data_IF_027425659797
#
_entry.id   IF_027425659797
#
_cell.length_a   1.000
_cell.length_b   1.000
_cell.length_c   1.000
_cell.angle_alpha   90.00
_cell.angle_beta   90.00
_cell.angle_gamma   90.00
#
_symmetry.space_group_name_H-M   'P 1'
#
loop_
_entity.id
_entity.type
_entity.pdbx_description
1 polymer ?
#
# COMPACT_ATOMS: atom_id res chain seq x y z
N UNK A 1 -16.58 8.01 3.84
CA UNK A 1 -16.52 8.06 5.86
C UNK A 1 -16.10 7.27 6.38
N UNK A 2 -16.53 5.99 5.88
CA UNK A 2 -16.01 4.46 6.70
C UNK A 2 -14.75 4.02 6.63
N UNK A 3 -13.91 4.86 5.20
CA UNK A 3 -12.40 4.48 4.71
C UNK A 3 -11.79 5.51 5.81
N UNK A 4 -12.05 7.09 5.45
CA UNK A 4 -11.15 7.71 6.86
C UNK A 4 -11.51 7.64 8.32
N UNK A 5 -12.86 7.04 8.64
CA UNK A 5 -12.74 6.51 9.99
C UNK A 5 -11.56 5.47 10.10
N UNK A 6 -11.61 4.32 9.35
CA UNK A 6 -10.35 3.06 9.32
C UNK A 6 -8.85 3.78 9.16
N UNK A 7 -8.77 4.95 8.24
CA UNK A 7 -7.15 5.21 7.73
C UNK A 7 -6.73 6.27 8.76
N UNK A 8 -7.56 7.16 8.91
CA UNK A 8 -7.54 8.22 9.83
C UNK A 8 -6.61 7.67 11.89
N UNK A 9 -7.12 6.84 12.00
CA UNK A 9 -6.06 6.15 13.00
C UNK A 9 -4.95 5.23 13.18
N UNK A 10 -4.82 4.89 11.90
CA UNK A 10 -3.81 4.28 11.45
C UNK A 10 -2.84 5.48 11.12
N UNK A 11 -3.21 6.65 10.29
CA UNK A 11 -2.19 7.46 10.09
C UNK A 11 -1.57 8.09 11.60
N UNK A 12 -2.06 8.76 12.27
CA UNK A 12 -2.13 8.53 13.99
C UNK A 12 -1.26 7.46 14.85
N UNK A 13 -1.22 6.18 14.43
CA UNK A 13 -0.50 5.61 15.50
C UNK A 13 1.22 5.58 14.31
N UNK A 14 0.49 5.77 12.81
CA UNK A 14 2.04 5.67 12.12
C UNK A 14 2.84 6.81 12.40
N UNK A 15 2.38 8.06 12.80
CA UNK A 15 2.76 9.58 13.33
C UNK A 15 3.54 8.80 14.38
N UNK A 16 3.12 8.31 15.25
CA UNK A 16 3.50 8.14 16.84
C UNK A 16 4.54 7.57 16.51
N UNK A 17 4.91 6.09 16.05
CA UNK A 17 5.57 5.55 15.46
C UNK A 17 6.96 6.09 14.77
N UNK A 18 6.82 6.90 13.95
CA UNK A 18 8.03 7.45 13.22
C UNK A 18 8.79 8.23 14.93
N UNK A 19 8.01 8.99 15.57
CA UNK A 19 8.39 9.64 17.00
C UNK A 19 9.38 8.57 17.99
N UNK A 20 9.10 7.40 17.72
CA UNK A 20 9.84 6.24 18.31
C UNK A 20 11.29 6.08 17.49
N UNK A 21 10.96 5.54 16.42
CA UNK A 21 12.13 5.49 14.97
C UNK A 21 13.16 6.30 15.19
N UNK A 22 14.68 5.58 16.17
CA UNK A 22 16.13 6.39 15.83
C UNK A 22 16.35 7.02 14.70
N UNK A 23 15.83 7.08 13.59
CA UNK A 23 16.71 6.84 11.95
C UNK A 23 15.47 8.03 11.37
N UNK A 24 15.63 8.94 10.68
CA UNK A 24 15.31 9.70 9.95
C UNK A 24 14.72 8.99 8.98
N UNK A 25 15.61 8.01 8.37
CA UNK A 25 15.32 7.28 7.32
C UNK A 25 14.42 6.10 7.32
N UNK A 26 14.04 5.54 8.35
CA UNK A 26 13.58 4.26 9.16
C UNK A 26 11.91 4.98 8.87
N UNK A 27 12.05 6.49 9.25
CA UNK A 27 10.56 7.15 9.46
C UNK A 27 10.44 7.39 8.16
N UNK A 28 11.02 8.18 7.17
CA UNK A 28 10.71 8.01 5.79
C UNK A 28 10.34 7.33 5.04
N UNK A 29 11.26 5.83 4.93
CA UNK A 29 10.34 4.81 4.64
C UNK A 29 9.39 3.97 5.05
N UNK A 30 8.91 4.49 6.42
CA UNK A 30 7.30 4.07 6.87
C UNK A 30 6.43 5.11 6.46
N UNK A 31 6.91 6.38 6.44
CA UNK A 31 5.99 7.11 5.44
C UNK A 31 5.43 7.08 4.31
N UNK A 32 6.55 6.83 3.69
CA UNK A 32 6.21 6.79 1.74
C UNK A 32 5.30 5.08 2.04
N UNK A 33 5.66 3.72 3.08
CA UNK A 33 4.92 2.82 2.98
C UNK A 33 3.47 2.85 3.13
N UNK A 34 3.46 3.94 4.20
CA UNK A 34 1.82 4.06 4.36
C UNK A 34 1.06 4.95 3.26
N UNK A 35 1.36 5.74 2.54
CA UNK A 35 1.32 6.50 1.18
C UNK A 35 1.05 5.25 0.13
N UNK A 36 2.03 4.85 -0.14
CA UNK A 36 1.70 3.49 -1.03
C UNK A 36 0.57 2.30 -0.42
N UNK A 37 0.05 2.24 0.49
CA UNK A 37 -0.90 1.76 1.15
C UNK A 37 -2.03 2.16 1.03
N UNK A 38 -2.59 3.02 1.19
CA UNK A 38 -3.66 4.06 1.12
C UNK A 38 -3.87 4.28 -0.42
N UNK A 39 -2.54 4.58 -1.15
CA UNK A 39 -3.20 5.16 -2.34
C UNK A 39 -3.23 3.56 -3.37
N UNK A 40 -2.87 2.64 -2.83
CA UNK A 40 -3.46 0.86 -3.35
C UNK A 40 -4.99 1.06 -3.08
N UNK A 41 -5.21 1.17 -1.79
CA UNK A 41 -6.53 0.89 -1.41
C UNK A 41 -7.53 1.98 -1.78
N UNK A 42 -7.19 3.25 -2.40
CA UNK A 42 -7.77 4.36 -2.93
C UNK A 42 -8.21 3.46 -4.40
N UNK A 43 -6.99 2.98 -4.98
CA UNK A 43 -6.90 2.81 -6.56
C UNK A 43 -8.27 1.32 -6.65
N UNK A 44 -8.43 0.43 -5.45
CA UNK A 44 -9.22 -0.74 -5.19
C UNK A 44 -10.71 0.02 -5.25
N UNK A 45 -10.90 0.89 -4.34
CA UNK A 45 -12.36 1.33 -3.72
C UNK A 45 -12.84 2.16 -5.13
N UNK A 46 -11.91 2.95 -5.99
CA UNK A 46 -12.25 3.78 -7.06
C UNK A 46 -12.51 3.23 -8.37
N UNK A 47 -11.67 2.12 -8.32
CA UNK A 47 -11.78 1.26 -10.05
C UNK A 47 -11.17 -0.37 -9.54
N UNK A 48 -12.51 -0.79 -8.75
CA UNK A 48 -12.22 -2.19 -8.16
C UNK A 48 -11.65 -3.44 -9.87
N UNK A 49 -12.10 -3.25 -10.53
CA UNK A 49 -12.08 -4.25 -11.79
C UNK A 49 -10.88 -3.64 -12.26
N UNK A 50 -10.42 -2.56 -12.71
CA UNK A 50 -9.13 -2.44 -13.23
C UNK A 50 -8.24 -2.79 -12.43
N UNK A 51 -7.68 -2.32 -11.41
CA UNK A 51 -7.11 -2.46 -10.34
C UNK A 51 -6.80 -4.14 -9.88
N UNK A 52 -8.10 -4.61 -9.68
CA UNK A 52 -7.70 -6.75 -10.00
C UNK A 52 -7.47 -6.92 -11.11
N UNK A 53 -7.35 -6.38 -12.35
CA UNK A 53 -7.15 -6.81 -13.67
C UNK A 53 -5.88 -6.74 -13.41
N UNK A 54 -5.11 -5.38 -13.22
CA UNK A 54 -3.28 -5.42 -13.39
C UNK A 54 -2.88 -6.42 -12.26
N UNK A 55 -3.39 -6.24 -11.07
CA UNK A 55 -2.52 -7.22 -10.39
C UNK A 55 -2.86 -9.17 -10.87
N UNK A 56 -3.91 -9.66 -11.76
CA UNK A 56 -4.30 -10.76 -12.24
C UNK A 56 -3.18 -10.64 -13.30
N UNK A 57 -2.72 -9.62 -13.91
CA UNK A 57 -1.98 -9.17 -15.52
C UNK A 57 -0.33 -9.21 -15.13
N UNK A 58 -0.08 -8.94 -13.67
CA UNK A 58 1.30 -9.32 -12.87
C UNK A 58 1.86 -10.55 -12.48
N UNK A 59 0.10 -11.01 -11.94
CA UNK A 59 0.27 -12.82 -11.44
C UNK A 59 0.44 -13.59 -12.67
N UNK A 60 0.16 -13.29 -13.76
CA UNK A 60 0.11 -14.09 -14.87
C UNK A 60 1.38 -13.90 -15.41
N UNK A 61 2.15 -13.00 -15.73
CA UNK A 61 3.73 -12.41 -16.17
C UNK A 61 4.34 -12.86 -15.24
N UNK A 62 4.33 -13.27 -14.25
CA UNK A 62 5.47 -13.76 -13.14
C UNK A 62 5.07 -15.03 -13.54
N UNK A 63 3.35 -15.96 -13.68
CA UNK A 63 3.46 -17.65 -13.66
C UNK A 63 4.37 -18.06 -15.32
N UNK A 64 3.97 -16.84 -16.14
CA UNK A 64 4.54 -17.23 -17.44
C UNK A 64 6.47 -17.54 -17.48
N UNK A 65 6.61 -16.47 -17.02
CA UNK A 65 8.06 -16.22 -16.44
C UNK A 65 8.79 -17.49 -15.76
N UNK A 66 7.90 -18.08 -15.02
CA UNK A 66 8.51 -19.63 -14.07
C UNK A 66 8.12 -20.67 -15.09
N UNK A 67 7.12 -20.86 -15.61
CA UNK A 67 6.72 -21.70 -16.96
C UNK A 67 7.54 -21.74 -18.32
N UNK A 68 8.72 -20.56 -18.70
CA UNK A 68 9.19 -20.42 -19.27
C UNK A 68 10.91 -20.58 -18.89
N UNK A 69 11.11 -20.88 -17.70
CA UNK A 69 12.57 -20.65 -17.45
C UNK A 69 12.85 -22.48 -16.86
#
# INVERSE_FOLDING_TARGET
MFIAFVIVPIYILGFIAMFYMQSFYKALMLLLTMLIATFILFLFITYPFQSAMVICCLIALFNLRIKIN
#
